data_IF_759397945344
#
_entry.id   IF_759397945344
#
_cell.length_a   1.000
_cell.length_b   1.000
_cell.length_c   1.000
_cell.angle_alpha   90.00
_cell.angle_beta   90.00
_cell.angle_gamma   90.00
#
_symmetry.space_group_name_H-M   'P 1'
#
loop_
_entity.id
_entity.type
_entity.pdbx_description
1 polymer ?
#
# COMPACT_ATOMS: atom_id res chain seq x y z
N UNK A 1 8.41 12.00 6.34
CA UNK A 1 7.96 12.07 6.03
C UNK A 1 6.38 11.95 6.80
N UNK A 2 5.77 12.26 6.21
CA UNK A 2 4.11 12.17 6.52
C UNK A 2 3.36 10.81 6.08
N UNK A 3 2.54 10.04 6.74
CA UNK A 3 1.54 8.82 6.50
C UNK A 3 0.14 9.66 6.48
N UNK A 4 -0.51 9.23 5.62
CA UNK A 4 -2.41 9.84 5.45
C UNK A 4 -2.78 9.68 6.88
N UNK A 5 -3.11 8.21 7.12
CA UNK A 5 -3.57 7.59 8.49
C UNK A 5 -2.89 6.49 8.97
N UNK A 6 -2.28 5.94 9.99
CA UNK A 6 -1.91 5.30 10.88
C UNK A 6 -3.01 4.65 11.90
N UNK A 7 -3.18 3.72 11.96
CA UNK A 7 -4.00 2.68 13.11
C UNK A 7 -3.03 1.98 14.38
N UNK A 8 -3.41 2.05 15.65
CA UNK A 8 -2.60 1.41 16.60
C UNK A 8 -3.60 0.48 17.21
N UNK A 9 -3.43 -0.75 17.06
CA UNK A 9 -3.85 -1.43 18.54
C UNK A 9 -2.89 -2.62 18.88
N UNK A 10 -3.07 -2.53 20.35
CA UNK A 10 -2.35 -3.26 20.86
C UNK A 10 -0.80 -3.55 20.33
N UNK A 11 0.26 -4.84 20.04
CA UNK A 11 1.68 -4.47 19.74
C UNK A 11 1.40 -4.56 17.60
N UNK A 12 0.02 -4.15 17.20
CA UNK A 12 -0.17 -4.16 15.81
C UNK A 12 -0.10 -2.67 15.30
N UNK A 13 0.61 -2.18 14.40
CA UNK A 13 0.51 -0.97 13.74
C UNK A 13 0.10 -1.06 11.99
N UNK A 14 -1.18 -0.47 11.64
CA UNK A 14 -1.62 -0.72 10.43
C UNK A 14 -1.06 0.96 9.70
N UNK A 15 -0.22 0.98 8.55
CA UNK A 15 -0.08 2.12 7.91
C UNK A 15 -0.71 2.27 6.50
N UNK A 16 -2.03 2.97 6.65
CA UNK A 16 -2.76 3.23 5.77
C UNK A 16 -2.40 4.49 4.74
N UNK A 17 -2.12 4.06 3.70
CA UNK A 17 -1.76 5.31 2.33
C UNK A 17 -2.72 5.56 1.16
N UNK A 18 -3.80 6.47 1.25
CA UNK A 18 -4.56 6.68 0.35
C UNK A 18 -4.57 7.29 -0.71
N UNK A 19 -5.57 6.81 -1.89
CA UNK A 19 -5.21 7.80 -3.05
C UNK A 19 -6.76 7.26 -4.15
N UNK A 20 -6.37 8.59 -4.47
CA UNK A 20 -7.69 8.90 -5.78
C UNK A 20 -6.86 8.79 -7.00
N UNK A 21 -7.32 8.37 -8.07
CA UNK A 21 -6.90 8.30 -9.62
C UNK A 21 -8.34 8.08 -10.02
N UNK A 22 -8.76 8.47 -11.34
CA UNK A 22 -9.82 8.30 -12.32
C UNK A 22 -9.66 6.76 -12.97
N UNK A 23 -8.38 6.49 -13.23
CA UNK A 23 -7.77 5.42 -13.76
C UNK A 23 -7.19 4.48 -12.65
N UNK A 24 -7.22 3.77 -11.44
CA UNK A 24 -6.44 3.30 -10.84
C UNK A 24 -5.44 2.03 -11.06
N UNK A 25 -5.71 1.93 -12.06
CA UNK A 25 -4.57 0.71 -12.82
C UNK A 25 -3.94 1.08 -14.06
N UNK A 26 -2.65 0.51 -14.46
CA UNK A 26 -1.79 0.98 -15.12
C UNK A 26 -1.68 -0.23 -16.22
N UNK A 27 -1.59 -0.11 -17.58
CA UNK A 27 -1.24 -0.87 -18.49
C UNK A 27 0.29 -0.98 -19.04
N UNK A 28 1.04 -1.95 -18.53
CA UNK A 28 2.48 -2.30 -18.59
C UNK A 28 2.65 -2.07 -20.01
N UNK A 29 3.47 -1.17 -20.63
CA UNK A 29 4.11 -1.04 -21.97
C UNK A 29 4.35 -2.47 -22.55
N UNK A 30 4.96 -3.13 -21.45
CA UNK A 30 5.66 -4.53 -21.89
C UNK A 30 5.29 -5.36 -22.30
N UNK A 31 4.66 -5.74 -21.22
CA UNK A 31 3.29 -6.67 -21.33
C UNK A 31 2.26 -6.91 -21.32
N UNK A 32 1.39 -5.93 -21.86
CA UNK A 32 0.36 -5.14 -21.93
C UNK A 32 -0.95 -5.87 -20.99
N UNK A 33 -0.36 -6.24 -19.54
CA UNK A 33 -1.12 -6.39 -18.35
C UNK A 33 -1.70 -5.34 -17.11
N UNK A 34 -2.53 -5.10 -17.18
CA UNK A 34 -3.22 -4.32 -16.08
C UNK A 34 -2.56 -4.24 -14.83
N UNK A 35 -1.50 -3.60 -14.04
CA UNK A 35 -1.26 -3.48 -12.98
C UNK A 35 -2.11 -2.35 -12.34
N UNK A 36 -1.26 -2.46 -10.82
CA UNK A 36 -1.11 -1.27 -10.01
C UNK A 36 -0.33 -0.62 -10.26
N UNK A 37 0.07 1.11 -9.65
CA UNK A 37 1.08 1.48 -9.35
C UNK A 37 2.05 1.49 -8.27
N UNK A 38 3.12 1.12 -9.03
CA UNK A 38 4.41 0.74 -8.41
C UNK A 38 4.41 1.71 -7.21
N UNK A 39 4.86 2.53 -7.66
CA UNK A 39 5.58 4.09 -7.05
C UNK A 39 4.72 4.34 -5.81
N UNK A 40 3.09 3.73 -5.67
CA UNK A 40 2.79 4.07 -4.66
C UNK A 40 2.90 3.42 -3.36
N UNK A 41 3.31 1.56 -3.83
CA UNK A 41 3.92 0.55 -3.32
C UNK A 41 5.17 0.74 -2.40
N UNK A 42 5.52 1.51 -3.26
CA UNK A 42 7.62 1.76 -2.70
C UNK A 42 7.42 2.96 -1.85
N UNK A 43 6.45 3.99 -2.18
CA UNK A 43 5.77 4.85 -1.24
C UNK A 43 5.84 3.76 0.23
N UNK A 44 4.32 3.20 0.32
CA UNK A 44 3.89 2.49 1.08
C UNK A 44 4.99 1.92 2.19
N UNK A 45 5.78 0.79 1.44
CA UNK A 45 6.66 0.52 1.66
C UNK A 45 7.70 1.10 2.33
N UNK A 46 8.01 2.18 2.06
CA UNK A 46 9.45 2.91 2.90
C UNK A 46 8.48 3.85 3.73
N UNK A 47 7.49 4.03 4.06
CA UNK A 47 6.78 4.23 5.54
C UNK A 47 6.74 3.06 6.62
N UNK A 48 5.77 1.48 6.06
CA UNK A 48 6.22 0.43 6.87
C UNK A 48 7.87 0.18 7.19
N UNK A 49 8.75 0.15 6.62
CA UNK A 49 10.13 -0.14 6.85
C UNK A 49 11.07 0.73 7.55
N UNK A 50 10.49 2.32 7.51
CA UNK A 50 10.85 3.41 8.34
C UNK A 50 10.13 3.90 9.69
N UNK A 51 8.85 2.80 9.79
CA UNK A 51 7.94 3.47 10.72
C UNK A 51 9.09 2.73 12.56
N UNK A 52 8.76 3.81 13.54
CA UNK A 52 9.82 3.67 14.32
C UNK A 52 8.67 2.55 15.55
N UNK A 53 8.88 1.01 15.22
CA UNK A 53 8.04 0.32 15.91
C UNK A 53 8.66 -0.18 17.47
N UNK A 54 8.00 -0.59 18.25
CA UNK A 54 8.51 -1.02 19.03
C UNK A 54 9.07 -2.32 19.75
N UNK A 55 9.27 -2.81 20.96
CA UNK A 55 9.63 -4.16 20.53
C UNK A 55 8.58 -4.83 20.08
N UNK A 56 8.47 -6.26 19.42
CA UNK A 56 7.71 -6.96 19.40
C UNK A 56 6.26 -6.35 18.98
N UNK A 57 6.24 -5.10 18.20
CA UNK A 57 5.12 -4.25 17.35
C UNK A 57 5.00 -5.04 15.83
N UNK A 58 4.37 -5.36 15.55
CA UNK A 58 4.25 -5.63 14.19
C UNK A 58 3.52 -4.44 13.30
N UNK A 59 4.24 -4.14 12.22
CA UNK A 59 3.73 -2.81 10.94
C UNK A 59 3.61 -3.37 9.56
N UNK A 60 2.07 -3.30 9.40
CA UNK A 60 1.71 -3.61 8.11
C UNK A 60 1.42 -2.40 7.37
N UNK A 61 1.00 -2.26 6.24
CA UNK A 61 0.73 -1.27 5.14
C UNK A 61 -0.38 -1.72 4.33
N UNK A 62 -1.21 -0.98 4.24
CA UNK A 62 -2.44 -1.06 2.76
C UNK A 62 -2.41 0.77 2.18
N UNK A 63 -2.80 0.01 0.53
CA UNK A 63 -3.25 0.98 0.07
C UNK A 63 -4.39 1.30 -0.54
N UNK A 64 -4.96 2.09 0.02
CA UNK A 64 -6.32 2.48 -0.08
C UNK A 64 -7.09 3.44 -1.09
N UNK A 65 -7.42 2.81 -2.23
CA UNK A 65 -7.69 2.98 -3.61
C UNK A 65 -9.55 3.71 -3.15
N UNK A 66 -9.99 4.82 -3.56
CA UNK A 66 -11.34 5.05 -3.57
C UNK A 66 -11.79 4.18 -5.18
N UNK A 67 -13.24 3.48 -4.97
CA UNK A 67 -13.43 2.58 -6.07
C UNK A 67 -13.98 4.04 -7.06
N UNK A 68 -13.46 3.48 -8.19
CA UNK A 68 -14.25 4.16 -9.63
C UNK A 68 -15.29 3.32 -10.14
N UNK A 69 -15.60 4.19 -11.78
CA UNK A 69 -16.08 2.87 -12.90
C UNK A 69 -14.56 2.31 -13.37
N UNK A 70 -14.21 1.79 -13.35
CA UNK A 70 -12.78 1.57 -13.70
C UNK A 70 -13.58 0.07 -13.47
N UNK A 71 -13.20 -1.01 -14.69
CA UNK A 71 -13.57 -2.66 -14.65
C UNK A 71 -12.54 -3.36 -13.66
N UNK A 72 -11.32 -2.75 -13.70
CA UNK A 72 -10.34 -3.82 -12.94
C UNK A 72 -9.72 -2.86 -11.45
N UNK A 73 -10.22 -3.22 -10.43
CA UNK A 73 -9.78 -2.32 -9.31
C UNK A 73 -8.30 -2.81 -8.66
N UNK A 74 -7.50 -2.38 -8.01
CA UNK A 74 -6.66 -2.59 -7.65
C UNK A 74 -6.71 -4.08 -5.98
N UNK A 75 -6.44 -5.23 -6.19
CA UNK A 75 -7.06 -6.44 -4.61
C UNK A 75 -5.48 -7.42 -4.86
N UNK A 76 -4.65 -7.00 -4.22
CA UNK A 76 -3.47 -7.59 -4.26
C UNK A 76 -3.00 -7.60 -2.59
N UNK A 77 -2.27 -8.91 -2.27
CA UNK A 77 -1.76 -8.82 -1.06
C UNK A 77 -0.23 -8.87 -1.06
N UNK A 78 0.94 -8.34 -0.89
CA UNK A 78 2.39 -8.29 -1.40
C UNK A 78 3.05 -8.70 0.53
N UNK A 79 4.05 -9.61 0.10
CA UNK A 79 5.13 -9.96 1.34
C UNK A 79 6.47 -9.24 0.99
N UNK A 80 6.93 -8.19 1.61
CA UNK A 80 8.05 -7.31 1.11
C UNK A 80 9.32 -7.81 1.95
N UNK A 81 10.27 -8.28 2.38
CA UNK A 81 11.13 -8.52 3.28
C UNK A 81 10.84 -8.97 4.51
N UNK A 82 9.76 -10.03 4.82
CA UNK A 82 8.90 -10.02 5.77
C UNK A 82 7.61 -9.48 6.18
N UNK A 83 7.36 -8.30 5.98
CA UNK A 83 6.44 -7.23 6.14
C UNK A 83 5.00 -7.74 5.12
N UNK A 84 3.92 -7.36 5.64
CA UNK A 84 2.30 -7.41 5.10
C UNK A 84 2.00 -6.61 4.35
N UNK A 85 1.87 -6.35 3.12
CA UNK A 85 0.98 -5.03 2.52
C UNK A 85 0.10 -5.43 1.74
#
# INVERSE_FOLDING_TARGET
>A
MKTDVVLKANQQTLIIDTKFYQENMVTSYRSQQVKQQSNNLYQLFSYVMNYPAQSEESVGGVLLYAKTKAITQPHHRYTMMGKQL
#
